data_IF_197864153687
#
_entry.id   IF_197864153687
#
_cell.length_a   1.000
_cell.length_b   1.000
_cell.length_c   1.000
_cell.angle_alpha   90.00
_cell.angle_beta   90.00
_cell.angle_gamma   90.00
#
_symmetry.space_group_name_H-M   'P 1'
#
loop_
_entity.id
_entity.type
_entity.pdbx_description
1 polymer ?
#
# COMPACT_ATOMS: atom_id res chain seq x y z
N UNK A 1 -4.07 -23.38 -1.30
CA UNK A 1 -2.61 -22.37 -1.42
C UNK A 1 -2.13 -21.08 -2.43
N UNK A 2 -2.29 -19.74 -2.23
CA UNK A 2 -1.76 -18.93 -2.94
C UNK A 2 -0.55 -18.17 -2.69
N UNK A 3 0.37 -17.88 -3.68
CA UNK A 3 1.64 -16.31 -3.57
C UNK A 3 0.83 -15.51 -3.86
N UNK A 4 1.17 -14.69 -2.42
CA UNK A 4 0.69 -13.31 -2.49
C UNK A 4 2.08 -12.02 -2.23
N UNK A 5 2.24 -11.65 -2.95
CA UNK A 5 3.23 -10.28 -2.66
C UNK A 5 2.12 -9.14 -1.62
N UNK A 6 2.95 -8.81 -0.83
CA UNK A 6 2.30 -7.32 -0.08
C UNK A 6 2.77 -6.53 -0.19
N UNK A 7 3.10 -5.23 -0.28
CA UNK A 7 3.24 -3.65 -0.53
C UNK A 7 2.52 -2.84 1.25
N UNK A 8 3.19 -3.04 1.61
CA UNK A 8 2.79 -1.97 3.00
C UNK A 8 3.60 -0.68 3.58
N UNK A 9 3.18 -0.30 4.61
CA UNK A 9 4.19 0.83 5.03
C UNK A 9 4.83 0.04 6.37
N UNK A 10 5.99 0.08 7.30
CA UNK A 10 6.76 -0.10 8.13
C UNK A 10 7.94 0.45 8.66
N UNK A 11 8.82 0.22 9.40
CA UNK A 11 8.74 -1.52 9.71
C UNK A 11 7.57 -1.62 10.83
N UNK A 12 7.22 -3.21 10.99
CA UNK A 12 6.49 -4.00 11.61
C UNK A 12 6.54 -3.48 13.50
N UNK A 13 6.03 -4.15 14.04
CA UNK A 13 6.32 -4.21 15.74
C UNK A 13 7.12 -4.87 15.76
N UNK A 14 8.99 -5.23 15.42
CA UNK A 14 9.75 -5.80 15.33
C UNK A 14 10.77 -5.11 16.45
N UNK A 15 10.20 -5.18 17.54
CA UNK A 15 11.43 -4.75 18.46
C UNK A 15 12.38 -4.03 18.29
N UNK A 16 13.06 -3.37 17.36
CA UNK A 16 13.86 -2.57 17.02
C UNK A 16 12.68 -1.23 16.22
N UNK A 17 11.34 -1.10 15.88
CA UNK A 17 11.02 -0.09 15.60
C UNK A 17 10.92 0.81 16.70
N UNK A 18 10.96 1.82 16.67
CA UNK A 18 10.70 3.35 17.78
C UNK A 18 9.42 3.77 17.39
N UNK A 19 8.77 3.71 16.11
CA UNK A 19 7.39 4.13 15.90
C UNK A 19 6.54 3.24 14.90
N UNK A 20 5.26 2.82 15.62
CA UNK A 20 4.56 2.25 14.82
C UNK A 20 3.27 2.63 14.54
N UNK A 21 3.06 2.83 13.19
CA UNK A 21 2.10 3.62 12.82
C UNK A 21 0.48 2.83 12.36
N UNK A 22 -0.88 3.54 12.50
CA UNK A 22 -1.72 2.80 12.17
C UNK A 22 -1.52 1.91 10.78
N UNK A 23 -0.94 2.40 9.52
CA UNK A 23 -0.52 2.11 8.55
C UNK A 23 0.44 0.61 8.94
N UNK A 24 1.47 0.45 9.44
CA UNK A 24 2.05 -0.28 9.76
C UNK A 24 1.52 -1.90 10.38
N UNK A 25 0.36 -1.08 11.61
CA UNK A 25 -0.41 -2.50 12.68
C UNK A 25 -1.58 -3.19 11.28
N UNK A 26 -1.55 -2.14 10.26
CA UNK A 26 -3.08 -2.30 9.42
C UNK A 26 -1.88 -3.47 8.62
N UNK A 27 -0.90 -3.56 7.94
CA UNK A 27 -0.11 -4.21 6.57
C UNK A 27 -0.01 -5.24 7.59
N UNK A 28 0.54 -5.50 9.16
CA UNK A 28 0.60 -6.80 9.93
C UNK A 28 -0.49 -7.76 9.89
N UNK A 29 -2.14 -7.16 9.95
CA UNK A 29 -3.24 -7.67 10.38
C UNK A 29 -3.43 -8.48 8.79
N UNK A 30 -2.83 -8.28 7.80
CA UNK A 30 -3.25 -8.74 6.42
C UNK A 30 -2.30 -9.91 6.43
N UNK A 31 -0.78 -9.64 6.59
CA UNK A 31 0.00 -10.60 6.74
C UNK A 31 -0.36 -11.50 7.34
N UNK A 32 -0.94 -11.57 8.76
CA UNK A 32 -1.14 -12.71 9.89
C UNK A 32 -2.84 -12.98 9.73
N UNK A 33 -3.28 -12.60 9.19
CA UNK A 33 -4.70 -13.41 8.47
C UNK A 33 -4.36 -14.25 7.24
N UNK A 34 -3.95 -14.14 6.33
CA UNK A 34 -2.88 -14.46 5.06
C UNK A 34 -2.54 -15.28 5.57
N UNK A 35 -1.60 -15.88 6.49
CA UNK A 35 -0.38 -16.75 6.82
C UNK A 35 -1.80 -17.94 7.56
N UNK A 36 -2.33 -17.29 8.62
CA UNK A 36 -3.15 -18.01 8.83
C UNK A 36 -4.11 -18.90 8.02
N UNK A 37 -4.63 -18.35 7.27
CA UNK A 37 -5.34 -18.95 6.32
C UNK A 37 -4.43 -20.26 4.98
N UNK A 38 -3.21 -20.15 5.36
CA UNK A 38 -2.16 -21.09 5.06
C UNK A 38 -1.80 -20.07 3.19
N UNK A 39 -1.72 -19.08 2.94
CA UNK A 39 -1.46 -18.36 1.91
C UNK A 39 0.06 -18.61 2.25
N UNK A 40 1.06 -18.24 0.68
CA UNK A 40 2.55 -18.10 0.88
C UNK A 40 2.40 -16.34 0.76
N UNK A 41 3.07 -15.66 1.81
CA UNK A 41 3.08 -14.05 1.65
C UNK A 41 4.96 -13.64 1.46
N UNK A 42 5.23 -12.95 0.71
CA UNK A 42 5.74 -12.29 0.64
C UNK A 42 5.73 -10.46 0.95
N UNK A 43 6.58 -10.04 1.99
CA UNK A 43 6.27 -8.83 2.13
C UNK A 43 7.66 -7.61 1.78
N UNK A 44 6.90 -6.74 1.34
CA UNK A 44 7.65 -5.30 1.22
C UNK A 44 7.52 -4.12 2.37
N UNK A 45 7.48 -3.73 3.06
CA UNK A 45 7.53 -2.58 3.48
C UNK A 45 8.13 -1.29 3.16
N UNK A 46 7.84 0.00 4.01
CA UNK A 46 8.51 1.13 3.42
C UNK A 46 8.34 2.28 4.60
N UNK A 47 9.13 2.33 5.60
CA UNK A 47 9.43 3.17 6.20
C UNK A 47 10.06 4.73 5.83
N UNK A 48 9.45 5.87 6.88
CA UNK A 48 10.51 7.26 6.95
C UNK A 48 11.75 6.73 8.19
N UNK A 49 13.04 6.97 7.43
CA UNK A 49 13.83 6.45 8.41
C UNK A 49 14.17 5.17 8.38
N UNK A 50 14.50 4.53 7.82
CA UNK A 50 15.77 3.49 8.30
C UNK A 50 16.47 3.92 9.42
N UNK A 51 16.30 2.95 10.42
CA UNK A 51 16.61 3.60 11.74
C UNK A 51 17.62 4.35 12.04
N UNK A 52 17.95 5.01 12.78
CA UNK A 52 19.16 6.34 12.30
C UNK A 52 20.28 5.92 12.91
N UNK A 53 20.57 4.49 13.16
CA UNK A 53 21.98 3.79 13.57
C UNK A 53 21.91 2.71 12.31
N UNK A 54 21.45 2.63 10.82
CA UNK A 54 21.90 2.31 9.81
C UNK A 54 23.38 2.59 9.30
N UNK A 55 24.21 1.65 9.76
CA UNK A 55 25.67 2.56 9.63
C UNK A 55 26.34 2.21 8.57
N UNK A 56 25.35 1.45 7.88
CA UNK A 56 25.84 1.05 6.16
C UNK A 56 24.25 2.29 5.13
N UNK A 57 24.09 2.74 5.28
CA UNK A 57 23.19 3.27 4.73
C UNK A 57 22.20 2.18 2.98
N UNK A 58 21.61 1.30 3.82
CA UNK A 58 20.93 0.34 3.02
C UNK A 58 19.91 0.59 2.99
N UNK A 59 19.37 0.44 1.53
CA UNK A 59 18.01 0.84 1.19
C UNK A 59 17.06 -0.10 1.35
N UNK A 60 17.47 -1.16 1.53
CA UNK A 60 16.62 -2.27 1.56
C UNK A 60 17.16 -3.55 2.67
N UNK A 61 16.34 -3.09 4.16
CA UNK A 61 16.48 -3.84 5.00
C UNK A 61 15.91 -5.30 5.65
N UNK A 62 16.65 -6.41 5.67
CA UNK A 62 16.20 -7.63 6.06
C UNK A 62 15.44 -7.46 7.44
N UNK A 63 14.15 -8.10 7.78
CA UNK A 63 13.48 -7.87 9.42
C UNK A 63 12.90 -9.45 9.64
N UNK A 64 12.49 -9.49 10.86
CA UNK A 64 11.44 -10.56 10.89
C UNK A 64 10.68 -10.26 12.32
N UNK A 65 9.31 -10.24 12.19
CA UNK A 65 8.26 -10.28 13.21
C UNK A 65 7.86 -11.38 13.41
N UNK A 66 7.32 -12.11 14.64
CA UNK A 66 7.13 -13.62 14.71
C UNK A 66 7.45 -14.34 13.85
N UNK A 67 8.89 -14.74 13.64
CA UNK A 67 9.58 -15.85 12.78
C UNK A 67 8.79 -15.66 11.54
N UNK A 68 8.28 -14.48 10.87
CA UNK A 68 8.18 -13.71 9.40
C UNK A 68 9.39 -13.30 9.05
N UNK A 69 10.07 -13.79 8.32
CA UNK A 69 11.41 -12.31 7.38
C UNK A 69 10.04 -11.73 6.59
N UNK A 70 10.93 -10.45 6.47
CA UNK A 70 9.96 -9.84 5.55
C UNK A 70 11.52 -8.53 4.77
N UNK A 71 11.48 -7.93 4.01
CA UNK A 71 12.45 -6.60 3.58
C UNK A 71 11.72 -5.24 3.81
N UNK A 72 12.25 -4.21 4.50
CA UNK A 72 11.86 -3.02 5.26
C UNK A 72 12.62 -2.09 4.16
N UNK A 73 11.88 -1.11 3.13
CA UNK A 73 12.69 -0.44 2.43
C UNK A 73 12.80 0.99 2.97
N UNK A 74 13.77 1.84 2.67
CA UNK A 74 13.91 3.27 2.70
C UNK A 74 13.27 4.08 1.67
N UNK A 75 12.61 4.68 2.29
CA UNK A 75 11.36 6.05 1.06
C UNK A 75 12.56 6.64 0.44
N UNK A 76 13.87 7.03 0.83
CA UNK A 76 14.97 7.26 0.45
C UNK A 76 15.59 6.54 -0.92
N UNK A 77 15.26 5.65 -1.38
CA UNK A 77 15.36 5.02 -2.98
C UNK A 77 14.57 5.40 -4.01
N UNK A 78 15.37 5.82 -4.58
CA UNK A 78 15.07 6.64 -5.63
C UNK A 78 14.55 5.58 -6.97
N UNK A 79 14.30 4.53 -6.74
CA UNK A 79 13.94 3.56 -7.88
C UNK A 79 13.09 2.72 -6.82
N UNK A 80 12.34 2.41 -6.21
CA UNK A 80 11.14 1.76 -5.43
C UNK A 80 10.11 1.23 -6.25
N UNK A 81 9.58 1.77 -7.35
CA UNK A 81 9.10 0.68 -8.33
C UNK A 81 9.56 -0.18 -8.85
N UNK A 82 11.05 0.42 -9.40
CA UNK A 82 12.03 -0.67 -9.94
C UNK A 82 12.02 -2.03 -9.31
N UNK A 83 12.53 -2.16 -8.25
CA UNK A 83 12.69 -2.76 -7.13
C UNK A 83 11.11 -3.75 -6.86
N UNK A 84 10.54 -2.95 -6.31
CA UNK A 84 8.92 -3.79 -6.32
C UNK A 84 8.32 -4.71 -7.75
N UNK A 85 8.65 -3.87 -8.96
CA UNK A 85 8.27 -4.62 -10.04
C UNK A 85 9.58 -5.90 -10.18
N UNK A 86 10.46 -5.62 -10.00
CA UNK A 86 11.58 -7.10 -10.29
C UNK A 86 10.53 -8.08 -8.85
N UNK A 87 10.81 -7.87 -8.10
CA UNK A 87 10.09 -8.48 -6.18
C UNK A 87 9.32 -8.93 -7.20
N UNK A 88 8.09 -8.24 -7.78
CA UNK A 88 6.63 -8.92 -8.12
C UNK A 88 7.35 -9.96 -9.79
N UNK A 89 8.12 -9.58 -10.01
CA UNK A 89 8.29 -11.05 -11.50
C UNK A 89 9.02 -11.91 -10.90
N UNK A 90 9.88 -12.00 -10.10
CA UNK A 90 10.47 -12.76 -9.32
C UNK A 90 9.72 -14.03 -8.44
N UNK A 91 9.19 -13.09 -7.81
CA UNK A 91 7.58 -13.94 -7.09
C UNK A 91 6.55 -14.83 -7.65
N UNK A 92 6.03 -14.12 -8.91
CA UNK A 92 5.30 -14.61 -9.97
C UNK A 92 4.06 -14.86 -8.75
N UNK A 93 3.46 -13.48 -8.11
CA UNK A 93 2.32 -13.68 -7.15
C UNK A 93 1.00 -14.10 -7.94
N UNK A 94 0.21 -14.66 -7.16
CA UNK A 94 -1.03 -15.32 -7.42
C UNK A 94 -2.36 -13.82 -7.83
N UNK A 95 -1.72 -13.03 -6.33
CA UNK A 95 -2.31 -12.00 -6.16
C UNK A 95 -1.19 -10.37 -5.49
N UNK A 96 -1.28 -9.74 -5.82
CA UNK A 96 -0.91 -7.92 -5.18
C UNK A 96 -1.37 -7.74 -3.97
N UNK A 97 -1.28 -7.28 -3.48
CA UNK A 97 -1.63 -6.73 -2.01
C UNK A 97 -0.83 -5.19 -1.77
N UNK A 98 -1.73 -4.11 -2.07
CA UNK A 98 -1.33 -2.74 -1.65
C UNK A 98 -1.88 -2.44 0.34
N UNK A 99 -1.39 -2.26 0.56
CA UNK A 99 -2.01 -1.94 2.19
C UNK A 99 -1.67 0.06 2.88
N UNK A 100 -2.58 0.74 2.76
CA UNK A 100 -2.45 1.85 2.24
C UNK A 100 -2.56 2.58 0.94
N UNK A 101 -2.40 3.94 0.94
CA UNK A 101 -2.87 4.83 -0.41
C UNK A 101 -1.87 4.48 -0.98
N UNK A 102 -0.27 5.24 -0.77
CA UNK A 102 1.12 4.85 -1.58
C UNK A 102 1.21 3.53 -1.50
N UNK A 103 1.36 2.51 -0.81
CA UNK A 103 1.53 0.99 -1.25
C UNK A 103 0.67 0.39 -2.10
N UNK A 104 -0.79 1.08 -2.15
CA UNK A 104 -1.15 0.43 -3.76
C UNK A 104 -1.47 1.20 -4.73
N UNK A 105 -0.93 2.45 -4.55
CA UNK A 105 -0.66 3.25 -5.77
C UNK A 105 0.75 2.57 -6.45
N UNK A 106 1.77 2.00 -5.31
CA UNK A 106 3.32 1.01 -5.96
C UNK A 106 2.33 -0.41 -7.05
N UNK A 107 1.82 -0.90 -6.05
CA UNK A 107 0.68 -1.54 -6.50
C UNK A 107 0.36 -2.11 -7.91
N UNK A 108 -0.28 -0.65 -8.14
CA UNK A 108 -1.13 -0.65 -9.11
C UNK A 108 0.01 -0.46 -10.23
N UNK A 109 0.94 0.66 -10.06
CA UNK A 109 1.81 0.98 -11.07
C UNK A 109 2.77 0.11 -11.22
N UNK A 110 2.98 -0.77 -10.50
CA UNK A 110 4.07 -2.07 -11.05
C UNK A 110 3.63 -2.94 -12.55
N UNK A 111 1.74 -2.51 -12.61
CA UNK A 111 1.16 -3.07 -13.70
C UNK A 111 1.41 -5.12 -13.95
N UNK A 112 1.35 -5.69 -12.34
CA UNK A 112 0.97 -7.23 -12.39
C UNK A 112 0.28 -7.84 -13.15
N UNK A 113 0.83 -8.82 -14.03
CA UNK A 113 -0.54 -9.56 -14.83
C UNK A 113 -1.44 -10.08 -13.50
N UNK A 114 -1.07 -10.82 -12.34
CA UNK A 114 -1.87 -10.93 -11.48
C UNK A 114 -2.61 -9.69 -10.81
N UNK A 115 -4.06 -10.47 -10.69
CA UNK A 115 -5.08 -9.06 -9.79
C UNK A 115 -4.60 -8.00 -8.71
N UNK A 116 -4.60 -7.22 -8.82
CA UNK A 116 -4.57 -6.07 -7.47
C UNK A 116 -5.39 -5.89 -6.37
N UNK A 117 -5.08 -6.21 -5.50
CA UNK A 117 -6.46 -5.96 -4.36
C UNK A 117 -5.75 -4.49 -3.86
N UNK A 118 -6.26 -3.26 -3.58
CA UNK A 118 -5.94 -2.24 -2.87
C UNK A 118 -6.54 -1.94 -1.38
N UNK A 119 -5.93 -1.93 -0.48
CA UNK A 119 -6.82 -1.51 1.03
C UNK A 119 -6.20 -0.22 1.21
N UNK A 120 -7.51 0.45 1.09
CA UNK A 120 -7.46 1.92 1.40
C UNK A 120 -8.06 2.64 3.03
N UNK A 121 -7.04 3.16 3.64
CA UNK A 121 -7.36 2.95 5.47
C UNK A 121 -7.20 4.84 5.71
N UNK A 122 -8.42 5.33 5.65
CA UNK A 122 -8.04 6.92 5.58
C UNK A 122 -8.38 7.14 4.13
N UNK A 123 -8.76 8.57 3.75
CA UNK A 123 -9.22 9.25 2.97
C UNK A 123 -8.54 10.23 2.44
N UNK A 124 -7.24 10.37 1.76
CA UNK A 124 -6.28 11.04 1.21
C UNK A 124 -6.09 12.13 0.89
N UNK A 125 -7.66 12.42 0.00
CA UNK A 125 -7.99 13.60 -0.85
C UNK A 125 -8.57 14.14 0.51
N UNK A 126 -9.42 13.90 1.36
CA UNK A 126 -10.08 15.00 2.72
C UNK A 126 -8.69 15.59 3.31
N UNK A 127 -7.65 14.13 3.53
CA UNK A 127 -6.61 15.08 4.09
C UNK A 127 -6.08 15.74 3.54
N UNK A 128 -5.17 15.86 1.95
CA UNK A 128 -5.08 16.79 1.36
C UNK A 128 -6.08 18.22 0.81
N UNK A 129 -7.10 18.22 0.89
CA UNK A 129 -7.78 19.53 1.08
C UNK A 129 -7.67 19.93 2.60
N UNK A 130 -7.55 19.51 3.83
CA UNK A 130 -7.64 20.41 4.95
C UNK A 130 -6.53 20.73 4.68
N UNK A 131 -5.03 20.24 4.00
CA UNK A 131 -3.87 20.53 4.61
C UNK A 131 -3.37 22.09 3.28
N UNK A 132 -4.03 21.60 2.20
CA UNK A 132 -4.48 22.49 1.37
C UNK A 132 -5.08 24.25 1.84
N UNK A 133 -6.05 23.83 2.59
CA UNK A 133 -7.16 24.99 3.25
C UNK A 133 -6.16 25.94 4.60
N UNK A 134 -5.23 24.89 5.04
CA UNK A 134 -3.95 25.19 6.27
C UNK A 134 -3.04 25.96 5.48
N UNK A 135 -2.09 25.67 4.70
CA UNK A 135 -1.17 25.81 3.91
C UNK A 135 -2.02 27.10 2.80
N UNK A 136 -2.97 27.33 2.28
CA UNK A 136 -3.07 28.73 1.51
C UNK A 136 -2.72 27.98 -0.21
N UNK A 137 -2.83 26.67 -0.41
CA UNK A 137 -1.92 26.26 -1.66
C UNK A 137 -3.06 24.92 -1.94
N UNK A 138 -3.33 24.65 -3.14
CA UNK A 138 -3.59 23.59 -3.52
C UNK A 138 -2.81 22.32 -4.02
N UNK A 139 -1.18 22.78 -4.12
CA UNK A 139 -0.28 22.29 -4.80
C UNK A 139 -0.28 20.84 -4.16
N UNK A 140 -0.53 20.23 -2.92
CA UNK A 140 -0.56 18.93 -2.47
C UNK A 140 -1.92 18.35 -2.66
N UNK A 141 -2.71 18.56 -3.48
CA UNK A 141 -3.42 17.78 -4.47
C UNK A 141 -3.15 16.80 -5.02
N UNK A 142 -2.51 17.42 -6.02
CA UNK A 142 -1.67 16.93 -6.66
C UNK A 142 -0.80 15.42 -6.35
N UNK A 143 -0.58 15.93 -5.05
CA UNK A 143 0.93 15.16 -4.65
C UNK A 143 0.10 13.85 -4.24
N UNK A 144 -1.10 13.73 -3.25
CA UNK A 144 -1.75 12.88 -2.73
C UNK A 144 -2.65 12.37 -3.95
N UNK A 145 -3.14 13.24 -4.82
CA UNK A 145 -3.75 12.19 -6.02
C UNK A 145 -2.76 11.42 -7.25
N UNK A 146 -1.31 11.62 -6.97
CA UNK A 146 -0.33 10.86 -7.96
C UNK A 146 -0.47 9.42 -7.03
N UNK A 147 -0.40 9.40 -5.77
CA UNK A 147 -0.80 7.66 -5.44
C UNK A 147 -2.00 7.37 -5.33
N UNK A 148 -3.42 8.02 -5.34
CA UNK A 148 -4.41 7.27 -4.94
C UNK A 148 -4.75 7.31 -6.86
N UNK A 149 -4.82 7.84 -7.73
CA UNK A 149 -5.19 7.97 -9.19
C UNK A 149 -4.96 6.58 -9.29
N UNK A 150 -3.57 5.80 -9.45
CA UNK A 150 -3.39 4.43 -10.19
C UNK A 150 -4.40 3.51 -9.44
N UNK A 151 -4.88 3.75 -7.82
CA UNK A 151 -5.42 2.92 -7.39
C UNK A 151 -7.05 2.61 -8.28
N UNK A 152 -7.34 3.64 -8.09
CA UNK A 152 -8.80 3.77 -8.97
C UNK A 152 -9.00 3.47 -10.34
N UNK A 153 -7.84 3.99 -11.09
CA UNK A 153 -7.81 3.15 -12.21
C UNK A 153 -7.15 1.42 -12.96
N UNK A 154 -6.21 1.28 -11.97
CA UNK A 154 -5.87 -0.28 -11.98
C UNK A 154 -6.29 -1.46 -11.26
N UNK A 155 -6.63 -0.61 -9.61
CA UNK A 155 -6.95 -2.10 -8.80
C UNK A 155 -8.45 -2.76 -9.48
N UNK A 156 -8.19 -4.32 -8.86
CA UNK A 156 -9.01 -5.35 -9.13
C UNK A 156 -10.31 -5.68 -8.62
N UNK A 157 -9.54 -5.20 -6.82
CA UNK A 157 -10.75 -5.35 -5.69
C UNK A 157 -9.91 -3.94 -4.91
N UNK A 158 -11.09 -2.94 -4.29
CA UNK A 158 -10.41 -2.11 -3.24
C UNK A 158 -11.17 -2.49 -2.14
N UNK A 159 -10.44 -2.43 -0.69
CA UNK A 159 -11.30 -2.66 0.56
C UNK A 159 -11.00 -0.98 1.23
N UNK A 160 -12.41 -1.08 1.87
CA UNK A 160 -11.87 -0.10 2.94
C UNK A 160 -12.42 0.59 4.11
N UNK A 161 -12.17 0.70 5.18
CA UNK A 161 -12.21 1.10 6.72
C UNK A 161 -13.32 1.31 7.02
N UNK A 162 -14.32 2.11 6.28
CA UNK A 162 -15.87 2.46 7.03
C UNK A 162 -16.87 2.90 6.04
N UNK A 163 -18.08 2.96 6.16
CA UNK A 163 -19.15 3.31 5.55
C UNK A 163 -19.03 4.89 4.43
N UNK A 164 -18.74 6.05 5.36
CA UNK A 164 -18.61 7.19 5.09
C UNK A 164 -17.45 6.94 4.08
N UNK A 165 -15.95 6.30 3.87
CA UNK A 165 -15.35 6.22 3.06
C UNK A 165 -15.51 5.33 1.78
N UNK A 166 -16.29 4.39 2.09
CA UNK A 166 -16.72 3.50 0.87
C UNK A 166 -18.01 4.26 0.19
N UNK A 167 -18.28 5.45 0.45
CA UNK A 167 -18.87 6.14 -0.24
C UNK A 167 -18.05 7.14 -1.17
N UNK A 168 -17.21 7.77 -0.46
CA UNK A 168 -16.52 8.34 -0.91
C UNK A 168 -15.57 7.95 -2.10
N UNK A 169 -15.26 6.78 -1.59
CA UNK A 169 -14.50 6.14 -2.75
C UNK A 169 -15.76 5.97 -3.96
N UNK A 170 -16.94 5.28 -4.07
CA UNK A 170 -17.69 4.83 -5.26
C UNK A 170 -17.78 6.06 -5.79
N UNK A 171 -17.97 7.53 -5.26
CA UNK A 171 -17.86 8.63 -5.76
C UNK A 171 -16.76 9.02 -6.81
N UNK A 172 -15.45 8.61 -6.22
CA UNK A 172 -14.35 8.76 -6.94
C UNK A 172 -14.39 7.57 -8.45
N UNK A 173 -14.85 6.32 -7.91
CA UNK A 173 -14.72 5.49 -8.90
C UNK A 173 -15.34 6.06 -10.15
N UNK A 174 -16.60 6.51 -9.66
CA UNK A 174 -17.96 6.89 -10.65
C UNK A 174 -16.99 8.21 -11.05
N UNK A 175 -16.40 8.84 -10.68
CA UNK A 175 -15.94 10.55 -11.37
C UNK A 175 -14.63 9.41 -12.26
N UNK A 176 -13.72 8.54 -11.89
CA UNK A 176 -12.73 7.84 -12.98
C UNK A 176 -13.68 6.70 -14.26
N UNK A 177 -14.71 6.86 -14.14
CA UNK A 177 -15.48 6.48 -15.51
C UNK A 177 -14.92 4.34 -15.35
N UNK A 178 -14.99 4.15 -13.90
CA UNK A 178 -14.75 2.54 -13.62
C UNK A 178 -16.37 2.42 -12.71
N UNK A 179 -16.94 2.93 -12.87
CA UNK A 179 -18.36 2.00 -12.11
C UNK A 179 -19.37 2.35 -14.06
N UNK A 180 -19.68 0.92 -14.32
CA UNK A 180 -19.93 0.87 -15.75
C UNK A 180 -21.27 -0.30 -15.23
N UNK A 181 -21.94 -1.23 -16.47
CA UNK A 181 -23.08 -2.00 -16.59
C UNK A 181 -22.38 -3.06 -16.20
N UNK A 182 -21.07 -3.27 -16.33
CA UNK A 182 -20.63 -4.93 -15.78
C UNK A 182 -20.12 -4.70 -13.82
N UNK A 183 -20.06 -3.57 -13.66
CA UNK A 183 -20.24 -3.30 -12.10
C UNK A 183 -21.49 -2.92 -11.55
N UNK A 184 -22.42 -2.37 -11.79
CA UNK A 184 -23.74 -1.82 -11.40
C UNK A 184 -24.02 -3.06 -9.58
N UNK A 185 -23.83 -1.76 -8.50
CA UNK A 185 -24.13 -2.85 -7.21
C UNK A 185 -23.09 -3.06 -6.58
N UNK A 186 -21.27 -2.24 -7.23
CA UNK A 186 -20.76 -3.05 -6.35
C UNK A 186 -20.34 -2.08 -5.14
N UNK A 187 -20.47 -2.87 -4.21
CA UNK A 187 -20.62 -2.36 -2.64
C UNK A 187 -19.33 -2.77 -1.90
#
# INVERSE_FOLDING_TARGET
>A
MSRIFLVGIGPLMDGGARRVTAHAVRAWRFVSALRHAGHDVNLCTFSQNISPHDPMERMVEPRAKDGFAYENLDMRMGNVLGYLSEQCRRLSPDCVIGVGTEPSGWACRMRPTAPVWADLHGWVMAEAQIKAAHDGSDEILSHFWRHERPVLLRADKISVVSTPQRFALLGELGTAGRLNRHNVGYD
#
